data_IF_317413291767
#
_entry.id   IF_317413291767
#
_cell.length_a   1.000
_cell.length_b   1.000
_cell.length_c   1.000
_cell.angle_alpha   90.00
_cell.angle_beta   90.00
_cell.angle_gamma   90.00
#
_symmetry.space_group_name_H-M   'P 1'
#
loop_
_entity.id
_entity.type
_entity.pdbx_description
1 polymer ?
#
# COMPACT_ATOMS: atom_id res chain seq x y z
N UNK A 1 -38.36 -2.45 48.57
CA UNK A 1 -36.88 -3.19 48.42
C UNK A 1 -37.60 -4.40 48.08
N UNK A 2 -37.59 -4.70 46.79
CA UNK A 2 -38.25 -5.85 46.34
C UNK A 2 -36.93 -6.65 45.93
N UNK A 3 -36.50 -7.67 47.23
CA UNK A 3 -35.18 -9.00 47.02
C UNK A 3 -35.46 -9.92 45.73
N UNK A 4 -34.36 -9.65 45.03
CA UNK A 4 -34.98 -10.56 43.89
C UNK A 4 -33.90 -11.68 44.06
N UNK A 5 -33.63 -12.97 44.69
CA UNK A 5 -32.25 -13.78 45.21
C UNK A 5 -31.48 -13.74 43.80
N UNK A 6 -30.05 -14.00 43.82
CA UNK A 6 -29.19 -14.31 43.02
C UNK A 6 -29.00 -15.69 42.21
N UNK A 7 -29.37 -15.78 41.25
CA UNK A 7 -29.34 -16.66 39.75
C UNK A 7 -28.16 -17.38 40.33
N UNK A 8 -28.40 -18.32 40.44
CA UNK A 8 -27.08 -19.31 41.05
C UNK A 8 -26.74 -19.75 39.45
N UNK A 9 -25.43 -20.20 39.39
CA UNK A 9 -24.90 -20.55 38.69
C UNK A 9 -25.05 -21.62 37.47
N UNK A 10 -25.10 -22.40 38.43
CA UNK A 10 -25.63 -24.12 37.70
C UNK A 10 -26.91 -24.01 36.77
N UNK A 11 -27.90 -22.93 37.45
CA UNK A 11 -29.05 -22.60 36.31
C UNK A 11 -28.94 -21.88 35.21
N UNK A 12 -28.03 -21.24 34.73
CA UNK A 12 -27.48 -20.33 33.63
C UNK A 12 -26.62 -21.66 32.52
N UNK A 13 -26.21 -22.34 33.29
CA UNK A 13 -25.58 -23.96 31.93
C UNK A 13 -26.48 -24.69 31.79
N UNK A 14 -27.65 -24.93 32.44
CA UNK A 14 -28.87 -25.75 32.01
C UNK A 14 -29.62 -25.55 31.13
N UNK A 15 -29.63 -23.50 30.81
CA UNK A 15 -30.58 -23.15 29.88
C UNK A 15 -29.58 -23.33 28.63
N UNK A 16 -28.39 -23.84 28.79
CA UNK A 16 -27.32 -23.67 27.45
C UNK A 16 -27.29 -25.37 26.69
N UNK A 17 -27.99 -26.06 27.31
CA UNK A 17 -27.70 -27.79 27.08
C UNK A 17 -28.62 -27.29 25.36
N UNK A 18 -28.07 -28.01 24.39
CA UNK A 18 -28.43 -27.72 22.96
C UNK A 18 -28.99 -28.90 22.83
N UNK A 19 -30.39 -29.07 22.51
CA UNK A 19 -31.51 -30.08 22.09
C UNK A 19 -30.68 -31.21 21.36
N UNK A 20 -30.39 -32.75 22.20
CA UNK A 20 -29.63 -33.44 21.32
C UNK A 20 -30.66 -33.93 19.94
N UNK A 21 -31.36 -33.59 20.09
CA UNK A 21 -32.09 -33.89 18.38
C UNK A 21 -32.08 -32.79 17.30
N UNK A 22 -31.43 -31.75 17.53
CA UNK A 22 -30.47 -30.68 17.59
C UNK A 22 -29.52 -30.89 16.59
N UNK A 23 -28.83 -31.24 18.08
CA UNK A 23 -27.53 -31.84 17.42
C UNK A 23 -27.46 -32.83 16.76
N UNK A 24 -27.88 -33.78 16.56
CA UNK A 24 -27.82 -35.02 15.90
C UNK A 24 -27.91 -34.20 14.01
N UNK A 25 -29.49 -33.29 14.22
CA UNK A 25 -29.71 -33.31 12.95
C UNK A 25 -28.10 -32.41 12.42
N UNK A 26 -27.60 -31.47 12.89
CA UNK A 26 -26.62 -30.70 12.44
C UNK A 26 -25.62 -31.35 12.31
N UNK A 27 -24.98 -32.74 13.04
CA UNK A 27 -24.48 -33.32 12.41
C UNK A 27 -24.30 -34.38 11.18
N UNK A 28 -26.06 -34.69 10.96
CA UNK A 28 -26.29 -35.25 9.74
C UNK A 28 -26.29 -33.84 8.61
N UNK A 29 -26.47 -33.06 8.88
CA UNK A 29 -25.94 -32.55 7.48
C UNK A 29 -24.25 -31.74 7.43
N UNK A 30 -24.06 -31.84 8.78
CA UNK A 30 -22.11 -31.75 8.15
C UNK A 30 -21.62 -32.90 7.67
N UNK A 31 -22.33 -34.00 7.24
CA UNK A 31 -22.16 -35.25 6.39
C UNK A 31 -22.53 -34.67 5.13
N UNK A 32 -23.08 -34.31 4.72
CA UNK A 32 -23.80 -33.27 3.68
C UNK A 32 -22.86 -32.69 3.15
N UNK A 33 -22.07 -32.27 2.50
CA UNK A 33 -20.45 -31.83 2.66
C UNK A 33 -20.80 -30.25 2.13
N UNK A 34 -20.54 -29.01 2.87
CA UNK A 34 -21.26 -27.66 2.77
C UNK A 34 -21.06 -27.81 0.86
N UNK A 35 -22.63 -27.17 0.24
CA UNK A 35 -22.24 -27.28 -1.03
C UNK A 35 -21.06 -25.84 -1.61
N UNK A 36 -20.82 -25.05 -0.58
CA UNK A 36 -19.81 -24.50 -0.42
C UNK A 36 -18.34 -24.61 -0.87
N UNK A 37 -18.40 -26.12 -0.30
CA UNK A 37 -16.69 -27.08 -0.41
C UNK A 37 -16.65 -27.45 -1.07
N UNK A 38 -17.96 -27.33 -2.33
CA UNK A 38 -17.88 -28.24 -4.15
C UNK A 38 -17.33 -26.90 -4.75
N UNK A 39 -17.39 -25.39 -4.14
CA UNK A 39 -16.68 -24.68 -5.43
C UNK A 39 -15.36 -24.26 -5.16
N UNK A 40 -14.83 -24.62 -6.07
CA UNK A 40 -13.15 -24.55 -5.83
C UNK A 40 -12.65 -23.23 -6.07
N UNK A 41 -13.05 -22.16 -5.16
CA UNK A 41 -13.03 -21.02 -5.52
C UNK A 41 -11.69 -20.27 -5.88
N UNK A 42 -10.44 -21.51 -5.72
CA UNK A 42 -8.90 -20.88 -5.92
C UNK A 42 -8.36 -22.00 -6.87
N UNK A 43 -9.32 -21.99 -8.12
CA UNK A 43 -7.95 -22.44 -9.25
C UNK A 43 -7.03 -21.94 -9.34
N UNK A 44 -5.96 -22.01 -9.24
CA UNK A 44 -4.75 -20.76 -9.93
C UNK A 44 -4.55 -21.05 -11.13
N UNK A 45 -4.60 -22.06 -12.24
CA UNK A 45 -4.30 -22.55 -13.16
C UNK A 45 -5.79 -21.43 -13.93
N UNK A 46 -7.07 -21.44 -13.25
CA UNK A 46 -7.85 -20.81 -14.43
C UNK A 46 -7.79 -19.26 -14.36
N UNK A 47 -6.99 -18.87 -12.66
CA UNK A 47 -7.41 -17.08 -12.38
C UNK A 47 -5.73 -16.76 -13.22
N UNK A 48 -5.15 -17.41 -13.38
CA UNK A 48 -4.10 -17.67 -14.27
C UNK A 48 -4.19 -17.32 -15.85
N UNK A 49 -5.18 -18.04 -16.43
CA UNK A 49 -5.81 -17.79 -17.79
C UNK A 49 -6.72 -16.50 -17.62
N UNK A 50 -7.37 -16.55 -17.12
CA UNK A 50 -8.01 -15.17 -16.41
C UNK A 50 -7.52 -13.87 -16.82
N UNK A 51 -6.54 -13.54 -16.27
CA UNK A 51 -5.24 -13.06 -16.17
C UNK A 51 -4.57 -12.62 -17.04
N UNK A 52 -4.59 -13.93 -18.43
CA UNK A 52 -3.75 -13.40 -19.84
C UNK A 52 -5.05 -12.65 -20.51
N UNK A 53 -6.32 -13.35 -20.21
CA UNK A 53 -7.03 -12.94 -21.30
C UNK A 53 -7.24 -11.76 -20.97
N UNK A 54 -7.59 -10.88 -19.78
CA UNK A 54 -7.75 -9.92 -19.68
C UNK A 54 -6.91 -8.61 -19.59
N UNK A 55 -5.60 -9.51 -19.82
CA UNK A 55 -4.21 -8.65 -20.24
C UNK A 55 -4.43 -8.18 -21.94
N UNK A 56 -4.59 -9.20 -22.93
CA UNK A 56 -4.91 -9.18 -23.94
C UNK A 56 -5.88 -8.12 -24.15
N UNK A 57 -7.35 -8.11 -24.14
CA UNK A 57 -8.09 -7.68 -24.01
C UNK A 57 -8.08 -6.19 -23.50
N UNK A 58 -7.03 -5.99 -22.58
CA UNK A 58 -6.84 -4.40 -21.89
C UNK A 58 -6.02 -3.86 -22.96
N UNK A 59 -4.45 -4.54 -23.68
CA UNK A 59 -3.58 -4.16 -24.77
C UNK A 59 -4.48 -3.06 -25.99
N UNK A 60 -5.74 -4.04 -25.92
CA UNK A 60 -6.90 -3.50 -27.02
C UNK A 60 -6.86 -2.34 -26.63
N UNK A 61 -7.97 -2.33 -25.92
CA UNK A 61 -8.66 -1.11 -24.87
C UNK A 61 -7.73 0.28 -24.51
N UNK A 62 -6.61 -0.19 -23.96
CA UNK A 62 -5.24 0.57 -24.45
C UNK A 62 -4.59 1.74 -25.58
N UNK A 63 -5.42 1.54 -26.84
CA UNK A 63 -5.23 2.08 -27.77
C UNK A 63 -6.45 2.67 -28.62
N UNK A 64 -7.80 2.75 -27.87
CA UNK A 64 -9.15 2.56 -27.61
C UNK A 64 -9.72 4.33 -27.63
N UNK A 65 -10.79 4.62 -27.01
CA UNK A 65 -11.22 5.83 -27.05
C UNK A 65 -10.95 5.83 -25.34
N UNK A 66 -11.36 7.28 -24.54
CA UNK A 66 -11.38 7.15 -23.59
C UNK A 66 -11.21 6.71 -22.56
N UNK A 67 -12.60 6.04 -22.42
CA UNK A 67 -13.55 4.78 -21.60
C UNK A 67 -12.88 3.59 -21.63
N UNK A 68 -12.62 2.67 -22.56
CA UNK A 68 -11.73 1.87 -23.06
C UNK A 68 -10.72 1.92 -22.21
N UNK A 69 -10.07 2.68 -22.46
CA UNK A 69 -8.14 3.13 -22.05
C UNK A 69 -8.13 3.12 -20.30
N UNK A 70 -9.68 3.91 -19.86
CA UNK A 70 -9.51 3.79 -18.55
C UNK A 70 -9.98 2.53 -17.93
N UNK A 71 -10.31 1.70 -18.90
CA UNK A 71 -11.18 0.40 -18.11
C UNK A 71 -9.34 -0.62 -18.57
N UNK A 72 -8.53 -0.41 -19.89
CA UNK A 72 -7.28 -1.01 -19.43
C UNK A 72 -6.54 -0.73 -19.08
N UNK A 73 -6.20 0.52 -18.31
CA UNK A 73 -5.56 0.86 -17.51
C UNK A 73 -5.94 0.42 -15.83
N UNK A 74 -6.99 0.06 -15.71
CA UNK A 74 -7.22 -0.63 -14.60
C UNK A 74 -6.72 -1.62 -14.00
N UNK A 75 -7.03 -2.90 -15.83
CA UNK A 75 -6.51 -4.21 -15.77
C UNK A 75 -4.80 -4.07 -15.29
N UNK A 76 -4.36 -3.47 -15.48
CA UNK A 76 -2.85 -2.91 -15.39
C UNK A 76 -2.44 -2.56 -14.22
N UNK A 77 -3.27 -1.92 -13.27
CA UNK A 77 -2.97 -1.50 -11.83
C UNK A 77 -2.94 -2.75 -11.11
N UNK A 78 -3.86 -3.73 -11.84
CA UNK A 78 -3.95 -5.54 -10.76
C UNK A 78 -2.82 -6.53 -11.48
N UNK A 79 -3.04 -6.04 -12.78
CA UNK A 79 -2.05 -7.07 -13.53
C UNK A 79 -0.93 -6.84 -14.00
N UNK A 80 -0.07 -7.93 -13.74
CA UNK A 80 1.65 -7.44 -14.18
C UNK A 80 1.99 -8.12 -15.68
N UNK A 81 1.97 -7.22 -16.80
CA UNK A 81 2.43 -7.65 -18.19
C UNK A 81 2.97 -6.58 -18.67
N UNK A 82 4.36 -7.23 -19.11
CA UNK A 82 5.46 -5.95 -19.81
C UNK A 82 5.84 -5.44 -21.02
N UNK A 83 4.09 -6.39 -21.56
CA UNK A 83 3.50 -6.09 -22.97
C UNK A 83 3.14 -4.37 -23.52
N UNK A 84 2.20 -4.33 -21.83
CA UNK A 84 1.90 -2.87 -21.56
C UNK A 84 2.64 -1.93 -21.40
N UNK A 85 3.96 -1.60 -20.98
CA UNK A 85 4.55 -0.05 -20.66
C UNK A 85 5.13 0.20 -21.50
N UNK A 86 5.11 -0.01 -22.86
CA UNK A 86 5.02 0.41 -24.56
C UNK A 86 3.90 1.17 -24.49
N UNK A 87 2.90 0.80 -24.51
CA UNK A 87 1.23 1.64 -24.57
C UNK A 87 1.24 2.73 -23.61
N UNK A 88 1.36 2.26 -21.99
CA UNK A 88 1.15 3.20 -21.20
C UNK A 88 2.24 4.55 -20.87
N UNK A 89 3.56 4.67 -21.26
CA UNK A 89 4.69 5.69 -21.43
C UNK A 89 4.51 6.88 -21.75
N UNK A 90 3.18 6.72 -23.41
CA UNK A 90 2.83 8.10 -23.73
C UNK A 90 1.16 8.57 -23.07
N UNK A 91 0.56 7.29 -21.90
CA UNK A 91 -0.54 7.69 -21.15
C UNK A 91 0.07 9.26 -20.49
N UNK A 92 1.28 9.18 -19.70
CA UNK A 92 2.14 9.81 -18.68
C UNK A 92 2.08 11.64 -19.78
N UNK A 93 1.92 11.93 -20.55
CA UNK A 93 1.92 13.00 -20.68
C UNK A 93 0.18 13.37 -21.45
N UNK A 94 -0.82 12.51 -20.87
CA UNK A 94 -2.26 12.47 -21.86
C UNK A 94 -2.60 14.02 -20.52
N UNK A 95 -3.63 14.83 -21.33
CA UNK A 95 -4.35 16.12 -20.57
C UNK A 95 -4.77 15.62 -19.69
N UNK A 96 -5.81 14.89 -19.39
CA UNK A 96 -6.83 14.39 -18.63
C UNK A 96 -5.80 13.51 -17.12
N UNK A 97 -5.70 14.36 -15.75
CA UNK A 97 -5.13 13.82 -14.59
C UNK A 97 -5.51 12.65 -14.33
N UNK A 98 -6.66 12.11 -14.54
CA UNK A 98 -7.07 11.03 -14.31
C UNK A 98 -6.63 9.85 -15.06
N UNK A 99 -6.64 9.93 -16.27
CA UNK A 99 -4.85 8.89 -17.35
C UNK A 99 -4.22 8.90 -16.72
N UNK A 100 -3.31 10.14 -16.14
CA UNK A 100 -2.08 10.11 -16.09
C UNK A 100 -1.88 9.60 -14.85
N UNK A 101 -2.52 9.55 -14.05
CA UNK A 101 -2.27 9.27 -12.40
C UNK A 101 -2.50 7.36 -13.17
N UNK A 102 -3.56 6.94 -13.33
CA UNK A 102 -3.75 5.80 -13.77
C UNK A 102 -2.51 4.94 -14.39
N UNK A 103 -1.81 5.70 -15.76
CA UNK A 103 -0.96 4.87 -15.94
C UNK A 103 0.37 5.07 -15.32
N UNK A 104 0.61 6.20 -13.96
CA UNK A 104 1.58 6.28 -13.41
C UNK A 104 0.96 4.97 -12.20
N UNK A 105 0.13 4.25 -11.43
CA UNK A 105 -0.13 3.13 -11.01
C UNK A 105 0.30 2.07 -12.04
N UNK A 106 -0.26 1.36 -13.02
CA UNK A 106 -0.25 0.69 -13.87
C UNK A 106 1.53 0.86 -14.40
N UNK A 107 1.72 1.87 -14.44
CA UNK A 107 4.01 1.86 -14.30
C UNK A 107 4.64 1.03 -13.18
N UNK A 108 3.51 1.63 -11.61
CA UNK A 108 4.38 1.27 -10.58
C UNK A 108 4.09 -0.53 -10.31
N UNK A 109 3.18 -0.74 -10.93
CA UNK A 109 2.54 -2.32 -10.80
C UNK A 109 3.69 -3.10 -11.78
N UNK A 110 3.95 -2.28 -13.12
CA UNK A 110 4.83 -2.86 -14.30
C UNK A 110 5.86 -2.14 -14.31
N UNK A 111 7.05 -2.13 -13.51
CA UNK A 111 8.22 -1.56 -13.28
C UNK A 111 9.20 -2.08 -14.43
N UNK A 112 9.74 -1.01 -15.31
CA UNK A 112 10.66 -1.02 -16.51
C UNK A 112 11.67 0.58 -16.42
N UNK A 113 12.72 0.33 -16.85
CA UNK A 113 13.49 1.02 -17.12
C UNK A 113 13.28 2.56 -17.56
N UNK A 114 12.58 2.55 -18.63
CA UNK A 114 12.37 3.11 -19.54
C UNK A 114 10.96 4.45 -18.96
N UNK A 115 10.74 4.23 -17.88
CA UNK A 115 9.22 4.46 -17.52
C UNK A 115 10.69 5.55 -15.74
N UNK A 116 11.22 5.29 -15.70
CA UNK A 116 12.17 6.17 -14.63
C UNK A 116 12.11 7.80 -14.91
N UNK A 117 13.00 8.20 -15.91
CA UNK A 117 12.34 9.35 -16.31
C UNK A 117 11.51 10.13 -16.35
N UNK A 118 10.58 9.67 -17.21
CA UNK A 118 9.15 9.95 -17.29
C UNK A 118 8.20 10.05 -15.54
N UNK A 119 8.91 9.38 -14.82
CA UNK A 119 7.74 9.13 -13.40
C UNK A 119 8.40 10.25 -12.70
N UNK A 120 9.92 10.39 -12.63
CA UNK A 120 11.01 11.48 -12.05
C UNK A 120 10.39 13.11 -12.53
N UNK A 121 9.77 13.03 -13.32
CA UNK A 121 9.37 14.41 -14.37
C UNK A 121 8.12 14.56 -13.65
N UNK A 122 7.54 13.53 -13.47
CA UNK A 122 5.62 14.08 -13.05
C UNK A 122 5.81 14.37 -11.48
N UNK A 123 6.87 13.61 -11.03
CA UNK A 123 6.75 13.45 -9.38
C UNK A 123 7.14 15.53 -8.83
N UNK A 124 8.13 15.37 -10.01
CA UNK A 124 8.60 17.31 -9.88
C UNK A 124 7.68 17.92 -9.97
N UNK A 125 6.71 17.88 -11.15
CA UNK A 125 6.54 18.85 -12.22
C UNK A 125 5.11 18.83 -12.47
N UNK A 126 4.37 17.86 -12.12
CA UNK A 126 3.21 18.13 -12.60
C UNK A 126 1.91 18.42 -11.71
N UNK A 127 1.23 19.15 -12.36
CA UNK A 127 0.79 20.33 -11.65
C UNK A 127 -1.13 19.57 -10.80
N UNK A 128 -1.02 18.58 -10.70
CA UNK A 128 -2.04 17.26 -10.35
C UNK A 128 -1.52 16.69 -9.18
N UNK A 129 -1.66 17.59 -7.73
CA UNK A 129 -1.06 16.29 -6.79
C UNK A 129 -1.48 15.14 -6.13
N UNK A 130 -2.53 14.93 -7.39
CA UNK A 130 -2.72 13.06 -7.37
C UNK A 130 -2.08 12.53 -7.84
N UNK A 131 -1.44 13.22 -9.21
CA UNK A 131 -0.58 12.18 -9.60
C UNK A 131 0.74 12.12 -9.21
N UNK A 132 1.48 13.57 -8.50
CA UNK A 132 2.41 13.38 -7.93
C UNK A 132 2.40 12.33 -6.67
N UNK A 133 1.24 12.18 -5.87
CA UNK A 133 1.10 11.17 -5.19
C UNK A 133 1.19 9.77 -5.69
N UNK A 134 0.70 9.33 -6.68
CA UNK A 134 0.92 8.31 -7.20
C UNK A 134 2.43 7.97 -7.57
N UNK A 135 2.67 9.12 -8.34
CA UNK A 135 4.26 9.29 -8.60
C UNK A 135 5.13 8.77 -7.08
N UNK A 136 5.17 9.52 -6.34
CA UNK A 136 5.67 8.96 -5.06
C UNK A 136 5.96 7.90 -4.92
N UNK A 137 4.33 7.19 -5.02
CA UNK A 137 3.89 6.01 -4.53
C UNK A 137 4.81 4.45 -5.73
N UNK A 138 4.23 4.85 -7.05
CA UNK A 138 5.35 4.02 -8.14
C UNK A 138 6.53 4.07 -7.86
N UNK A 139 6.93 5.04 -7.58
CA UNK A 139 8.97 5.26 -7.66
C UNK A 139 9.44 4.14 -6.14
N UNK A 140 8.37 3.76 -5.33
CA UNK A 140 9.04 2.54 -4.44
C UNK A 140 9.64 1.74 -5.14
N UNK A 141 8.73 1.58 -6.19
CA UNK A 141 9.14 -0.34 -7.15
C UNK A 141 9.98 0.67 -7.99
N UNK A 142 10.67 1.30 -7.70
CA UNK A 142 12.11 1.50 -8.81
C UNK A 142 13.49 1.59 -7.87
N UNK A 143 13.47 0.68 -6.72
CA UNK A 143 14.70 0.76 -5.37
C UNK A 143 16.16 1.00 -6.31
N UNK A 144 16.14 0.55 -7.58
CA UNK A 144 17.37 0.72 -8.29
C UNK A 144 18.09 1.92 -8.98
N UNK A 145 16.48 2.91 -9.05
CA UNK A 145 16.78 4.15 -9.95
C UNK A 145 16.73 5.04 -8.90
N UNK A 146 17.37 6.38 -9.52
CA UNK A 146 17.98 7.29 -8.70
C UNK A 146 17.09 8.26 -8.25
N UNK A 147 15.97 7.53 -7.52
CA UNK A 147 14.86 8.19 -7.33
C UNK A 147 15.17 8.50 -5.55
N UNK A 148 15.67 8.20 -4.91
CA UNK A 148 16.10 9.09 -3.93
C UNK A 148 16.51 10.44 -3.47
N UNK A 149 16.99 11.46 -3.94
CA UNK A 149 16.66 12.63 -4.27
C UNK A 149 15.24 13.33 -4.24
N UNK A 150 14.96 12.77 -5.41
CA UNK A 150 13.75 13.24 -6.03
C UNK A 150 12.35 12.90 -4.52
N UNK A 151 12.37 11.78 -3.90
CA UNK A 151 11.47 11.60 -2.96
C UNK A 151 12.34 12.00 -1.96
N UNK A 152 13.26 12.27 -1.36
CA UNK A 152 13.43 13.67 -0.10
C UNK A 152 12.97 14.34 -0.66
N UNK A 153 13.24 15.38 -1.56
CA UNK A 153 12.67 16.86 -1.71
C UNK A 153 11.34 16.70 -2.01
N UNK A 154 10.48 15.73 -2.13
CA UNK A 154 9.35 15.42 -2.11
C UNK A 154 8.67 15.98 -0.76
N UNK A 155 8.68 14.46 -0.22
CA UNK A 155 8.56 14.93 1.64
C UNK A 155 9.30 15.96 2.25
N UNK A 156 9.59 16.71 1.40
CA UNK A 156 10.02 18.36 2.03
C UNK A 156 9.38 19.47 1.93
N UNK A 157 8.82 19.38 0.74
CA UNK A 157 8.26 20.21 0.02
C UNK A 157 6.58 20.51 -0.46
N UNK A 158 6.28 18.77 -0.99
CA UNK A 158 4.67 18.69 -1.72
C UNK A 158 3.41 18.76 -0.47
N UNK A 159 2.45 18.58 -0.78
CA UNK A 159 0.89 18.63 -0.33
C UNK A 159 1.44 17.29 0.75
N UNK A 160 0.42 17.00 1.28
CA UNK A 160 0.65 15.86 2.57
C UNK A 160 0.77 14.86 2.47
N UNK A 161 -0.45 14.35 1.18
CA UNK A 161 -0.73 12.95 0.66
C UNK A 161 0.26 12.47 -0.42
N UNK A 162 1.40 13.71 -0.90
CA UNK A 162 2.61 13.42 -1.81
C UNK A 162 3.58 13.16 -0.90
N UNK A 163 3.70 13.98 0.43
CA UNK A 163 4.89 13.50 1.71
C UNK A 163 4.85 12.32 2.16
N UNK A 164 3.13 11.29 2.67
CA UNK A 164 3.49 10.21 3.01
C UNK A 164 3.83 9.43 1.95
N UNK A 165 3.29 9.59 0.80
CA UNK A 165 4.16 8.51 -0.12
C UNK A 165 5.48 8.26 -0.63
N UNK A 166 6.27 9.33 -0.25
CA UNK A 166 7.15 9.94 -0.77
C UNK A 166 8.05 9.30 0.68
N UNK A 167 7.45 9.64 2.07
CA UNK A 167 8.55 8.60 3.26
C UNK A 167 7.89 7.20 2.94
N UNK A 168 7.16 6.73 2.31
CA UNK A 168 7.05 4.95 2.52
C UNK A 168 7.85 4.71 1.19
N UNK A 169 8.26 5.39 0.32
CA UNK A 169 8.87 4.65 -0.87
C UNK A 169 10.69 4.86 -0.56
N UNK A 170 10.88 6.24 0.33
CA UNK A 170 11.84 6.18 1.13
C UNK A 170 12.52 4.90 1.45
N UNK A 171 11.48 4.50 2.13
CA UNK A 171 12.05 3.12 3.24
C UNK A 171 12.41 2.16 2.40
N UNK A 172 11.70 1.66 1.02
CA UNK A 172 11.82 0.89 -0.40
C UNK A 172 13.09 0.92 -1.25
N UNK A 173 13.16 2.20 -0.76
CA UNK A 173 14.68 3.09 -1.78
C UNK A 173 15.75 2.84 -0.41
N UNK A 174 15.51 3.11 0.51
CA UNK A 174 17.07 3.02 1.29
C UNK A 174 17.41 1.60 1.61
N UNK A 175 16.22 0.69 1.90
CA UNK A 175 16.70 -1.01 1.96
C UNK A 175 17.72 -1.38 0.89
N UNK A 176 17.91 -0.80 0.09
CA UNK A 176 18.73 -1.66 -1.37
C UNK A 176 20.45 -1.38 -0.89
N UNK A 177 20.29 -0.74 0.19
CA UNK A 177 22.00 -0.08 0.61
C UNK A 177 22.24 0.38 1.62
N UNK A 178 23.20 0.53 2.70
CA UNK A 178 23.30 1.52 3.40
C UNK A 178 23.93 3.30 2.99
N UNK A 179 24.58 2.80 1.89
CA UNK A 179 24.27 4.20 1.41
C UNK A 179 23.44 5.40 1.26
N UNK A 180 22.32 4.31 0.49
CA UNK A 180 20.40 4.91 0.84
C UNK A 180 20.50 5.15 1.87
N UNK A 181 20.64 4.15 2.56
CA UNK A 181 19.23 4.24 4.00
C UNK A 181 20.20 5.35 5.10
N UNK A 182 21.29 5.72 4.93
CA UNK A 182 21.49 7.11 5.85
C UNK A 182 20.84 8.36 5.42
N UNK A 183 20.88 9.05 4.22
CA UNK A 183 20.27 9.74 3.75
C UNK A 183 18.50 10.43 3.61
N UNK A 184 17.84 8.66 3.30
CA UNK A 184 16.48 8.78 3.87
C UNK A 184 16.32 8.61 5.14
N UNK A 185 16.73 7.72 6.09
CA UNK A 185 16.76 8.00 8.07
C UNK A 185 16.83 9.66 7.74
N UNK A 186 17.92 10.33 7.67
CA UNK A 186 18.25 11.76 8.04
C UNK A 186 16.94 12.72 7.77
N UNK A 187 16.60 12.66 6.31
CA UNK A 187 14.61 13.22 5.85
C UNK A 187 14.08 12.72 6.66
N UNK A 188 13.70 11.31 6.95
CA UNK A 188 12.54 10.85 8.04
C UNK A 188 12.57 11.32 9.24
N UNK A 189 14.13 11.32 9.53
CA UNK A 189 13.74 11.70 11.22
C UNK A 189 13.32 13.22 11.47
N UNK A 190 13.92 14.33 9.88
CA UNK A 190 13.51 15.57 10.59
C UNK A 190 11.61 15.68 10.06
N UNK A 191 11.65 14.65 9.01
CA UNK A 191 9.96 14.91 9.17
C UNK A 191 9.24 14.22 10.09
N UNK A 192 9.79 13.57 10.62
CA UNK A 192 8.82 13.25 12.35
C UNK A 192 8.90 14.11 13.16
N UNK A 193 10.07 14.69 13.19
CA UNK A 193 10.24 15.58 14.43
C UNK A 193 9.22 16.94 14.24
N UNK A 194 9.18 17.80 12.75
CA UNK A 194 8.24 18.62 12.25
C UNK A 194 7.58 19.07 11.27
N UNK A 195 6.99 17.64 10.92
CA UNK A 195 5.96 17.79 9.79
C UNK A 195 4.44 17.48 10.45
N UNK A 196 3.44 18.70 10.21
CA UNK A 196 2.60 18.94 10.87
C UNK A 196 1.31 18.09 10.58
N UNK A 197 1.43 17.66 9.47
CA UNK A 197 0.46 16.50 9.60
C UNK A 197 1.03 15.05 10.35
N UNK A 198 0.03 14.47 11.61
CA UNK A 198 -0.15 13.21 12.28
C UNK A 198 0.43 12.22 11.41
N UNK A 199 -0.53 12.05 9.86
CA UNK A 199 -0.17 10.65 8.98
C UNK A 199 0.98 10.79 8.43
N UNK A 200 1.50 11.68 8.06
CA UNK A 200 2.85 12.02 7.62
C UNK A 200 4.03 11.36 8.53
N UNK A 201 3.93 12.16 9.91
CA UNK A 201 4.51 11.32 10.81
C UNK A 201 4.48 9.88 11.11
N UNK A 202 3.42 9.16 11.35
CA UNK A 202 3.20 8.15 11.87
C UNK A 202 4.12 7.05 10.56
N UNK A 203 3.61 7.47 9.32
CA UNK A 203 4.40 7.10 8.16
C UNK A 203 5.85 7.00 8.14
N UNK A 204 6.62 8.59 8.89
CA UNK A 204 8.00 8.74 8.86
C UNK A 204 8.52 7.23 10.03
N UNK A 205 7.80 7.09 10.95
CA UNK A 205 7.71 5.88 12.09
C UNK A 205 7.96 4.69 11.36
N UNK A 206 7.16 4.50 10.67
CA UNK A 206 7.38 3.10 9.95
C UNK A 206 8.50 2.36 8.72
N UNK A 207 8.49 3.52 8.23
CA UNK A 207 9.93 3.71 7.17
C UNK A 207 11.12 3.69 8.08
N UNK A 208 11.22 4.25 9.06
CA UNK A 208 12.44 4.12 10.36
C UNK A 208 13.01 3.09 10.82
N UNK A 209 11.50 2.64 10.98
CA UNK A 209 11.41 0.82 11.41
C UNK A 209 12.27 0.03 10.72
N UNK A 210 11.85 -0.04 8.96
CA UNK A 210 11.80 -0.66 7.79
C UNK A 210 13.41 -0.24 7.78
N UNK A 211 14.09 0.61 8.25
CA UNK A 211 15.13 1.46 7.83
C UNK A 211 16.99 0.56 8.84
N UNK A 212 15.70 0.58 10.10
CA UNK A 212 16.56 0.45 10.91
C UNK A 212 17.80 -0.62 11.15
N UNK A 213 17.84 -2.03 10.44
CA UNK A 213 18.80 -2.82 10.11
C UNK A 213 19.89 -2.77 9.28
N UNK A 214 19.62 -1.61 8.51
CA UNK A 214 20.16 -1.27 7.11
C UNK A 214 21.47 0.03 7.90
N UNK A 215 20.80 0.64 8.93
CA UNK A 215 21.54 1.86 9.93
C UNK A 215 22.27 1.02 10.38
N UNK A 216 24.10 2.18 9.81
CA UNK A 216 25.35 2.66 11.39
C UNK A 216 25.34 3.17 12.31
N UNK A 217 25.54 2.97 13.35
CA UNK A 217 25.61 3.85 14.55
C UNK A 217 27.22 4.50 14.21
N UNK A 218 26.22 6.28 14.01
CA UNK A 218 25.33 6.30 15.67
C UNK A 218 24.01 7.03 14.64
N UNK A 219 23.69 6.80 13.63
CA UNK A 219 22.50 6.97 12.79
C UNK A 219 21.29 6.14 13.41
N UNK A 220 21.51 4.50 14.04
CA UNK A 220 21.05 3.64 15.00
C UNK A 220 20.37 4.41 15.70
N UNK A 221 20.92 4.92 16.81
CA UNK A 221 20.90 5.68 18.04
C UNK A 221 19.74 6.35 18.17
N UNK A 222 20.40 7.35 17.17
CA UNK A 222 19.40 8.70 16.71
C UNK A 222 17.71 8.19 16.36
N UNK A 223 17.74 7.39 15.34
CA UNK A 223 16.40 6.62 15.15
C UNK A 223 15.33 5.79 16.64
N UNK A 224 16.20 5.38 17.57
CA UNK A 224 15.92 4.84 18.54
C UNK A 224 15.31 6.22 19.66
N UNK A 225 16.19 6.83 20.03
CA UNK A 225 15.90 7.94 20.85
C UNK A 225 14.83 8.89 20.46
N UNK A 226 14.41 9.67 19.02
CA UNK A 226 13.37 10.26 18.37
C UNK A 226 12.20 9.22 18.64
N UNK A 227 12.44 7.29 18.38
CA UNK A 227 11.08 6.88 18.61
C UNK A 227 10.65 6.61 19.74
N UNK A 228 11.27 6.77 21.01
CA UNK A 228 10.88 7.28 22.15
C UNK A 228 10.41 8.24 22.93
N UNK A 229 11.06 9.63 22.13
CA UNK A 229 10.49 11.54 22.23
C UNK A 229 9.28 10.98 21.50
N UNK A 230 8.69 10.46 20.01
CA UNK A 230 7.38 10.14 19.88
C UNK A 230 6.36 9.55 20.05
N UNK A 231 6.71 8.29 20.84
CA UNK A 231 5.84 7.83 21.80
C UNK A 231 5.41 8.20 22.67
N UNK A 232 6.33 8.94 24.10
CA UNK A 232 6.56 9.82 25.07
C UNK A 232 5.97 11.16 24.60
N UNK A 233 5.72 11.54 23.48
CA UNK A 233 5.82 13.18 23.74
C UNK A 233 4.79 13.63 22.10
N UNK A 234 4.21 12.85 21.56
CA UNK A 234 4.38 13.34 20.05
C UNK A 234 2.58 13.90 20.46
N UNK A 235 1.79 15.08 19.99
CA UNK A 235 0.40 15.72 20.42
C UNK A 235 -0.47 14.18 19.90
N UNK A 236 -0.11 13.49 18.84
CA UNK A 236 -1.48 12.96 18.19
C UNK A 236 -1.19 11.55 18.81
N UNK A 237 -2.59 10.96 18.90
CA UNK A 237 -2.03 9.75 19.67
C UNK A 237 -1.90 8.54 18.50
N UNK A 238 -2.09 8.40 17.36
CA UNK A 238 -1.79 7.75 16.10
C UNK A 238 -0.28 7.83 16.11
N UNK A 239 0.36 8.75 16.31
CA UNK A 239 1.76 8.80 16.58
C UNK A 239 2.61 7.78 17.74
N UNK A 240 1.77 7.86 18.58
CA UNK A 240 2.31 6.94 19.71
C UNK A 240 2.29 5.63 20.17
N UNK A 241 0.90 5.29 19.14
CA UNK A 241 0.58 3.45 19.39
C UNK A 241 1.38 3.29 18.63
#
# INVERSE_FOLDING_TARGET
MTDRPPLDRESRVANLAIDPDVLARELEAEQVGDPLDEIDLDDPEQDALEAIRQCDEALNWLQQGHDQRLQGLRVFCEHRDPRSVSLLLPLLEEVCPVVRMSAVYALGRNPSPPAVGPLLKLLQEDSNAYVRKATAWSLGNYPDAPVLNPLIRALQTDVAAVRLWASVSLAEAGVTSAAKADPAAGQLLISLRIDSESVVRSNCIWALGRLLEHLVEPRRLEVIEVFVRALLHDRERSVRD
#
